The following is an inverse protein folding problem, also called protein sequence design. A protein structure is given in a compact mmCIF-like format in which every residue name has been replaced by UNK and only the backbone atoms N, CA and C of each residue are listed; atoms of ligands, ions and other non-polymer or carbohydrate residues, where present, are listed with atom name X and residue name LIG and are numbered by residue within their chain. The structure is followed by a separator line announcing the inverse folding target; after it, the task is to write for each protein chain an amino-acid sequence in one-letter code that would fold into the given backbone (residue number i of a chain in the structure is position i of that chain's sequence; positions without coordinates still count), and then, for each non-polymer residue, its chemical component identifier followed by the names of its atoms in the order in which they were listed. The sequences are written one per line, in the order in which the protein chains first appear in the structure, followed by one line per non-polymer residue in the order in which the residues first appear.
data_IF_016718108366
#
_entry.id   IF_016718108366
#
_cell.length_a   1.000
_cell.length_b   1.000
_cell.length_c   1.000
_cell.angle_alpha   90.00
_cell.angle_beta   90.00
_cell.angle_gamma   90.00
#
_symmetry.space_group_name_H-M   'P 1'
#
loop_
_entity.id
_entity.type
_entity.pdbx_description
1 polymer ?
#
# COMPACT_ATOMS: atom_id res chain seq x y z
N UNK A 1 31.18 7.71 -57.19
CA UNK A 1 31.28 8.97 -56.45
C UNK A 1 30.79 8.28 -54.98
N UNK A 2 31.22 8.14 -53.44
CA UNK A 2 30.27 7.91 -52.57
C UNK A 2 29.88 8.36 -52.39
N UNK A 3 28.19 7.66 -51.71
CA UNK A 3 27.21 8.40 -51.35
C UNK A 3 27.01 7.99 -49.75
N UNK A 4 27.79 9.12 -49.16
CA UNK A 4 27.65 9.68 -47.78
C UNK A 4 26.69 9.47 -47.10
N UNK A 5 25.94 7.76 -46.16
CA UNK A 5 24.87 7.73 -45.50
C UNK A 5 25.10 8.78 -43.94
N UNK A 6 24.39 9.72 -43.84
CA UNK A 6 24.64 10.15 -42.37
C UNK A 6 23.70 9.77 -41.77
N UNK A 7 24.27 8.58 -40.43
CA UNK A 7 23.27 8.37 -39.53
C UNK A 7 22.72 9.70 -38.50
N UNK A 8 21.50 9.83 -38.75
CA UNK A 8 21.17 10.81 -37.15
C UNK A 8 20.90 10.04 -36.10
N UNK A 9 21.95 10.40 -34.85
CA UNK A 9 21.76 9.98 -33.62
C UNK A 9 20.39 10.73 -32.96
N UNK A 10 19.43 10.24 -33.25
CA UNK A 10 18.15 10.45 -32.05
C UNK A 10 18.66 10.73 -30.99
N UNK A 11 19.46 11.25 -30.34
CA UNK A 11 19.03 11.63 -28.77
C UNK A 11 18.06 11.79 -27.85
N UNK A 12 17.17 10.88 -27.87
CA UNK A 12 15.61 10.88 -27.04
C UNK A 12 16.00 11.04 -25.29
N UNK A 13 16.33 12.56 -25.51
CA UNK A 13 16.11 13.09 -24.07
C UNK A 13 14.96 12.14 -23.17
N UNK A 14 14.98 11.00 -22.36
CA UNK A 14 13.95 10.49 -22.19
C UNK A 14 14.23 12.03 -20.48
N UNK A 15 12.98 12.13 -20.44
CA UNK A 15 12.90 13.30 -19.28
C UNK A 15 12.47 12.01 -18.00
N UNK A 16 13.43 10.92 -17.66
CA UNK A 16 13.56 10.62 -16.31
C UNK A 16 13.14 11.55 -15.25
N UNK A 17 11.81 11.03 -14.61
CA UNK A 17 12.00 12.07 -13.56
C UNK A 17 13.13 11.65 -12.31
N UNK A 18 13.37 12.94 -11.61
CA UNK A 18 14.61 13.10 -10.67
C UNK A 18 14.16 11.66 -9.43
N UNK A 19 13.46 11.63 -9.05
CA UNK A 19 13.18 10.50 -8.46
C UNK A 19 12.21 9.47 -8.66
N UNK A 20 12.52 8.07 -9.05
CA UNK A 20 11.71 6.88 -9.40
C UNK A 20 11.11 5.97 -7.91
N UNK A 21 10.18 6.25 -7.61
CA UNK A 21 9.65 5.67 -6.53
C UNK A 21 8.67 4.03 -6.49
N UNK A 22 9.58 3.30 -6.22
CA UNK A 22 8.97 2.02 -5.96
C UNK A 22 7.71 1.65 -5.04
N UNK A 23 6.21 2.11 -5.20
CA UNK A 23 5.78 2.09 -3.69
C UNK A 23 4.54 1.02 -3.85
N UNK A 24 4.08 0.17 -2.23
CA UNK A 24 3.19 -0.99 -2.24
C UNK A 24 1.96 -0.12 -2.60
N UNK A 25 0.51 -0.54 -3.60
CA UNK A 25 -0.83 -0.16 -3.90
C UNK A 25 -0.96 0.64 -2.61
N UNK A 26 -1.15 -0.27 -1.56
CA UNK A 26 -1.76 0.07 -0.53
C UNK A 26 -1.72 2.07 -0.34
N UNK A 27 -0.41 2.49 -0.58
CA UNK A 27 0.26 4.12 -0.51
C UNK A 27 -0.17 4.73 -1.61
N UNK A 28 -0.82 4.62 -2.78
CA UNK A 28 -1.46 5.02 -3.63
C UNK A 28 -2.47 5.81 -3.42
N UNK A 29 -3.07 6.27 -2.06
CA UNK A 29 -4.62 6.60 -1.69
C UNK A 29 -3.91 7.88 -1.42
N UNK A 30 -2.39 7.72 -0.45
CA UNK A 30 -2.03 9.01 0.03
C UNK A 30 -1.16 9.82 -0.67
N UNK A 31 -0.51 9.00 -1.64
CA UNK A 31 0.53 9.33 -2.45
C UNK A 31 0.55 10.63 -3.15
N UNK A 32 -0.66 11.04 -3.82
CA UNK A 32 -0.92 12.19 -4.63
C UNK A 32 -0.58 13.32 -3.52
N UNK A 33 -1.26 13.48 -2.04
CA UNK A 33 -0.77 14.10 -1.47
C UNK A 33 0.20 14.75 -0.88
N UNK A 34 1.18 13.52 -0.42
CA UNK A 34 2.35 13.45 -0.25
C UNK A 34 3.10 14.35 -1.59
N UNK A 35 3.15 13.95 -2.39
CA UNK A 35 3.74 14.49 -3.22
C UNK A 35 3.47 15.82 -3.60
N UNK A 36 2.53 16.51 -3.20
CA UNK A 36 2.03 17.88 -3.07
C UNK A 36 2.47 18.44 -1.59
N UNK A 37 2.89 18.23 -0.62
CA UNK A 37 3.29 18.61 0.20
C UNK A 37 4.80 18.66 0.38
N UNK A 38 5.13 17.46 -0.35
CA UNK A 38 6.74 17.66 -0.98
C UNK A 38 7.19 18.67 -1.48
N UNK A 39 6.63 18.68 -2.78
CA UNK A 39 6.53 19.78 -4.04
C UNK A 39 6.37 21.58 -3.47
N UNK A 40 5.73 21.78 -2.30
CA UNK A 40 5.85 22.93 -1.84
C UNK A 40 7.01 23.84 -1.46
N UNK A 41 8.39 22.85 -1.01
CA UNK A 41 9.36 22.85 -0.52
C UNK A 41 10.65 22.63 -1.86
N UNK A 42 10.55 21.42 -2.23
CA UNK A 42 10.96 21.54 -3.42
C UNK A 42 10.51 20.94 -5.00
N UNK A 43 10.17 22.71 -5.48
CA UNK A 43 9.22 22.54 -7.04
C UNK A 43 9.64 22.28 -7.92
N UNK A 44 11.23 22.11 -7.94
CA UNK A 44 12.03 21.47 -9.14
C UNK A 44 12.54 20.02 -9.13
N UNK A 45 11.62 19.37 -7.91
CA UNK A 45 11.89 17.76 -8.19
C UNK A 45 10.50 17.12 -8.38
N UNK A 46 11.17 16.79 -9.88
CA UNK A 46 10.34 15.36 -10.44
C UNK A 46 9.56 14.08 -10.00
N UNK A 47 8.82 13.39 -9.43
CA UNK A 47 8.66 12.35 -8.52
C UNK A 47 7.68 11.41 -9.70
N UNK A 48 8.33 10.61 -9.83
CA UNK A 48 6.97 9.29 -10.47
C UNK A 48 7.04 8.10 -9.92
N UNK A 49 6.30 7.72 -9.37
CA UNK A 49 5.87 6.54 -8.56
C UNK A 49 5.16 5.27 -9.69
N UNK A 50 6.07 4.12 -9.57
CA UNK A 50 5.40 2.51 -9.67
C UNK A 50 4.60 2.11 -8.59
N UNK A 51 3.28 2.11 -8.84
CA UNK A 51 2.92 1.49 -7.99
C UNK A 51 2.26 -0.42 -8.01
N UNK A 52 2.28 -1.02 -6.93
CA UNK A 52 2.20 -2.55 -7.55
C UNK A 52 2.11 -3.25 -5.69
N UNK A 53 2.15 -4.67 -6.04
CA UNK A 53 2.74 -5.64 -5.19
C UNK A 53 4.02 -5.55 -4.90
N UNK A 54 4.39 -5.36 -3.37
CA UNK A 54 5.51 -5.07 -2.71
C UNK A 54 6.64 -6.94 -3.21
N UNK A 55 6.09 -7.54 -2.93
CA UNK A 55 7.01 -8.82 -3.73
C UNK A 55 7.38 -8.76 -5.23
N UNK A 56 6.04 -8.08 -6.40
CA UNK A 56 6.90 -8.00 -7.80
C UNK A 56 7.51 -6.63 -7.83
N UNK A 57 7.56 -5.49 -7.34
CA UNK A 57 8.27 -4.74 -6.63
C UNK A 57 9.73 -4.78 -6.42
N UNK A 58 9.73 -5.87 -5.40
CA UNK A 58 10.73 -6.49 -5.00
C UNK A 58 11.57 -6.87 -6.14
N UNK A 59 10.71 -7.92 -7.19
CA UNK A 59 11.59 -8.81 -8.22
C UNK A 59 12.31 -7.70 -9.38
N UNK A 60 11.26 -6.74 -9.45
CA UNK A 60 11.90 -5.67 -10.29
C UNK A 60 13.22 -4.97 -9.75
N UNK A 61 13.26 -4.46 -8.63
CA UNK A 61 14.33 -4.00 -8.02
C UNK A 61 15.47 -4.89 -8.47
N UNK A 62 14.92 -6.31 -7.53
CA UNK A 62 16.80 -7.26 -7.92
C UNK A 62 16.89 -7.43 -9.31
N UNK A 63 15.87 -7.42 -10.19
CA UNK A 63 16.20 -7.12 -11.65
C UNK A 63 16.95 -5.88 -12.51
N UNK A 64 17.39 -5.28 -11.69
CA UNK A 64 17.76 -3.89 -11.85
C UNK A 64 17.09 -2.81 -12.36
N UNK A 65 15.43 -2.66 -12.00
CA UNK A 65 14.61 -1.78 -12.24
C UNK A 65 15.46 -0.25 -11.81
N UNK A 66 15.24 0.94 -12.41
CA UNK A 66 16.11 1.79 -11.93
C UNK A 66 15.12 2.81 -10.49
N UNK A 67 14.85 2.14 -9.36
CA UNK A 67 13.72 2.77 -8.40
C UNK A 67 15.05 3.13 -7.42
N UNK A 68 14.47 4.32 -6.85
CA UNK A 68 15.34 5.49 -5.81
C UNK A 68 15.02 4.56 -5.03
N UNK A 69 13.96 4.65 -4.38
CA UNK A 69 12.79 4.54 -3.01
C UNK A 69 12.19 3.09 -3.12
N UNK A 70 12.61 2.19 -2.39
CA UNK A 70 11.45 1.59 -2.21
C UNK A 70 10.25 1.90 -0.82
N UNK A 71 8.84 1.70 -1.44
CA UNK A 71 8.12 1.89 0.04
C UNK A 71 7.26 0.56 0.13
N UNK A 72 7.81 -0.20 0.82
CA UNK A 72 6.87 -1.30 1.11
C UNK A 72 5.39 -1.72 1.92
N UNK A 73 4.95 -2.57 1.60
CA UNK A 73 3.58 -2.78 2.58
C UNK A 73 3.44 -3.68 3.95
N UNK A 74 5.14 -4.03 4.08
CA UNK A 74 5.66 -4.90 5.06
C UNK A 74 7.22 -4.73 5.20
N UNK A 75 7.97 -4.59 6.59
CA UNK A 75 9.38 -4.58 6.72
C UNK A 75 9.91 -5.91 6.08
N UNK A 76 9.41 -7.08 6.33
CA UNK A 76 9.95 -8.13 5.46
C UNK A 76 10.42 -7.98 4.10
N UNK A 77 9.86 -7.14 3.20
CA UNK A 77 10.25 -6.82 1.83
C UNK A 77 11.63 -5.58 1.65
N UNK A 78 11.25 -4.80 2.95
CA UNK A 78 12.42 -3.74 2.83
C UNK A 78 13.50 -4.14 3.00
N UNK A 79 13.23 -5.24 4.19
CA UNK A 79 14.30 -5.84 4.73
C UNK A 79 15.62 -7.10 3.98
N UNK A 80 14.25 -7.74 2.54
CA UNK A 80 15.14 -8.40 2.18
C UNK A 80 15.39 -7.70 1.39
N UNK A 81 15.48 -6.60 0.68
CA UNK A 81 16.62 -5.74 -0.48
C UNK A 81 17.39 -5.64 0.26
N UNK A 82 17.52 -5.01 1.70
CA UNK A 82 18.71 -4.76 2.60
C UNK A 82 20.04 -5.89 2.89
N UNK A 83 19.16 -7.30 2.98
CA UNK A 83 19.89 -8.44 3.65
C UNK A 83 20.57 -8.71 1.83
N UNK A 84 20.09 -8.64 0.44
CA UNK A 84 20.23 -9.33 -0.46
C UNK A 84 21.14 -7.47 -1.13
N UNK A 85 21.71 -7.06 -0.60
CA UNK A 85 22.62 -5.69 -1.16
C UNK A 85 21.80 -4.92 -2.19
N UNK A 86 21.02 -4.48 -1.82
CA UNK A 86 19.94 -4.30 -3.29
C UNK A 86 19.14 -2.50 -2.20
N UNK A 87 19.73 -2.39 -0.90
CA UNK A 87 19.40 -1.39 -0.09
C UNK A 87 20.94 -0.52 0.06
N UNK A 88 20.42 1.08 0.08
CA UNK A 88 21.56 1.72 0.38
C UNK A 88 21.29 2.60 2.02
N UNK A 89 20.13 1.89 2.34
CA UNK A 89 19.85 2.37 3.94
C UNK A 89 19.29 1.56 4.34
N UNK A 90 19.56 1.51 5.92
CA UNK A 90 19.01 0.12 6.53
C UNK A 90 17.17 0.40 6.48
N UNK A 91 16.34 -0.42 6.90
CA UNK A 91 14.73 -0.47 6.48
C UNK A 91 14.20 0.54 7.69
N UNK A 92 13.31 1.49 8.00
CA UNK A 92 12.67 2.25 8.38
C UNK A 92 11.24 2.14 8.32
N UNK A 93 10.30 1.85 9.64
CA UNK A 93 8.93 1.88 9.62
C UNK A 93 8.51 3.48 9.05
N UNK A 94 7.73 3.71 8.22
CA UNK A 94 7.45 5.27 7.97
C UNK A 94 5.97 5.32 8.25
N UNK A 95 5.14 4.25 8.71
CA UNK A 95 3.86 4.44 8.70
C UNK A 95 3.48 2.43 9.28
N UNK A 96 2.16 2.52 9.81
CA UNK A 96 1.49 1.28 9.85
C UNK A 96 0.13 0.98 9.25
N UNK A 97 -0.06 0.38 8.19
CA UNK A 97 -1.20 -0.28 7.93
C UNK A 97 -2.72 -0.18 8.64
N UNK A 98 -3.31 0.03 8.50
CA UNK A 98 -4.82 0.17 9.35
C UNK A 98 -5.82 -0.60 8.60
N UNK A 99 -6.62 -1.79 8.88
CA UNK A 99 -7.62 -2.21 8.75
C UNK A 99 -8.78 -2.17 8.99
N UNK A 100 -10.06 -1.70 7.59
CA UNK A 100 -11.35 -1.64 7.66
C UNK A 100 -11.68 -2.79 7.43
N UNK A 101 -13.22 -2.96 7.68
CA UNK A 101 -13.96 -3.74 7.29
C UNK A 101 -15.15 -3.54 6.46
N UNK A 102 -15.24 -3.41 5.19
CA UNK A 102 -16.28 -2.60 4.40
C UNK A 102 -17.30 -4.05 3.60
N UNK A 103 -18.84 -3.20 3.84
CA UNK A 103 -19.77 -3.34 3.13
C UNK A 103 -20.22 -2.62 2.12
N UNK A 104 -21.18 -2.87 0.82
CA UNK A 104 -21.60 -2.02 -0.57
C UNK A 104 -22.92 -2.03 -0.25
N UNK A 105 -23.20 -3.52 0.49
CA UNK A 105 -24.51 -4.33 0.60
C UNK A 105 -25.37 -4.71 1.58
N UNK A 106 -24.49 -4.19 2.75
CA UNK A 106 -25.23 -4.62 4.37
C UNK A 106 -24.84 -3.71 5.00
N UNK A 107 -25.63 -3.61 6.36
CA UNK A 107 -25.56 -2.82 7.28
C UNK A 107 -24.30 -3.50 8.15
N UNK A 108 -23.37 -2.73 9.02
CA UNK A 108 -22.25 -2.93 9.68
C UNK A 108 -22.58 -2.74 11.25
N UNK A 109 -23.59 -1.68 11.46
CA UNK A 109 -23.99 -0.98 12.95
C UNK A 109 -23.68 -2.53 13.96
N UNK A 110 -23.46 -3.43 13.90
CA UNK A 110 -23.01 -4.67 15.02
C UNK A 110 -21.70 -4.51 14.70
N UNK A 111 -20.91 -3.93 13.67
CA UNK A 111 -19.21 -4.36 13.87
C UNK A 111 -19.31 -5.99 13.64
N UNK A 112 -18.01 -6.37 14.07
CA UNK A 112 -17.82 -7.32 13.67
C UNK A 112 -18.64 -8.89 13.92
N UNK A 113 -19.56 -8.60 15.08
CA UNK A 113 -20.62 -9.55 15.20
C UNK A 113 -21.75 -9.22 13.88
N UNK A 114 -21.81 -8.99 13.19
CA UNK A 114 -22.60 -8.62 11.54
C UNK A 114 -22.06 -9.99 11.15
N UNK A 115 -20.26 -10.38 11.10
CA UNK A 115 -19.89 -11.58 10.23
C UNK A 115 -20.24 -13.09 10.85
N UNK A 116 -21.70 -12.95 11.56
CA UNK A 116 -21.78 -14.35 12.62
C UNK A 116 -23.06 -14.25 12.14
N UNK A 117 -23.81 -13.43 11.38
CA UNK A 117 -25.24 -13.43 10.59
C UNK A 117 -25.39 -14.61 9.89
N UNK A 118 -26.53 -14.96 9.50
CA UNK A 118 -26.50 -16.09 8.66
C UNK A 118 -26.44 -15.71 7.17
N UNK A 119 -27.32 -14.39 6.87
CA UNK A 119 -27.26 -13.69 5.97
C UNK A 119 -25.68 -13.10 5.16
N UNK A 120 -24.66 -13.45 5.98
CA UNK A 120 -23.09 -13.53 5.34
C UNK A 120 -22.77 -14.61 5.01
N UNK A 121 -22.35 -14.56 3.85
CA UNK A 121 -21.72 -15.79 2.82
C UNK A 121 -20.68 -15.74 2.14
N UNK A 122 -20.33 -15.06 2.51
CA UNK A 122 -18.82 -14.49 1.37
C UNK A 122 -18.28 -13.09 2.14
N UNK A 123 -16.95 -14.17 2.86
CA UNK A 123 -16.15 -12.73 3.55
C UNK A 123 -14.87 -12.51 2.91
N UNK A 124 -14.54 -11.71 2.19
CA UNK A 124 -13.24 -11.68 1.37
C UNK A 124 -12.34 -11.08 2.60
N UNK A 125 -10.85 -11.77 1.67
CA UNK A 125 -9.63 -11.64 3.11
C UNK A 125 -8.48 -11.26 1.99
N UNK A 126 -7.42 -10.86 2.13
CA UNK A 126 -6.11 -10.90 1.22
C UNK A 126 -5.42 -12.30 1.59
N UNK A 127 -5.06 -13.04 0.82
CA UNK A 127 -4.51 -14.20 1.25
C UNK A 127 -3.68 -13.67 1.97
N UNK A 128 -3.64 -14.29 3.78
CA UNK A 128 -2.67 -14.73 5.01
C UNK A 128 -1.54 -14.76 4.83
N UNK A 129 -0.94 -16.26 3.73
CA UNK A 129 0.44 -16.66 3.54
C UNK A 129 0.88 -15.41 2.85
N UNK A 130 0.64 -14.53 2.05
CA UNK A 130 0.96 -13.34 1.27
C UNK A 130 1.51 -12.45 1.92
N UNK A 131 0.20 -11.62 2.34
CA UNK A 131 -0.27 -10.22 2.68
C UNK A 131 -0.12 -9.87 4.30
N UNK A 132 0.08 -9.35 4.45
CA UNK A 132 0.07 -8.61 6.05
C UNK A 132 -1.26 -8.25 6.09
N UNK A 133 -2.17 -8.03 4.81
CA UNK A 133 -3.68 -7.10 5.68
C UNK A 133 -4.54 -8.63 5.63
N UNK A 134 -3.99 -9.20 4.97
CA UNK A 134 -4.81 -11.00 5.47
C UNK A 134 -4.38 -11.47 6.73
N UNK A 135 -3.32 -11.38 7.14
CA UNK A 135 -3.22 -11.95 8.44
C UNK A 135 -3.79 -11.37 9.37
N UNK A 136 -3.37 -10.32 9.47
CA UNK A 136 -4.32 -9.43 10.39
C UNK A 136 -5.79 -9.17 10.48
N UNK A 137 -6.47 -9.66 9.27
CA UNK A 137 -7.77 -10.10 8.89
C UNK A 137 -7.93 -11.68 10.01
N UNK A 138 -7.22 -12.60 9.80
CA UNK A 138 -7.17 -13.58 10.41
C UNK A 138 -7.27 -12.97 11.95
N UNK A 139 -6.40 -12.42 12.36
CA UNK A 139 -5.73 -11.92 13.45
C UNK A 139 -7.26 -11.22 14.48
N UNK A 140 -7.54 -10.62 13.79
CA UNK A 140 -8.96 -9.49 14.13
C UNK A 140 -9.73 -10.66 14.40
N UNK A 141 -10.20 -11.67 13.81
CA UNK A 141 -11.64 -12.81 13.70
C UNK A 141 -11.19 -13.55 14.82
N UNK A 142 -9.82 -14.40 15.29
CA UNK A 142 -9.26 -15.37 16.11
C UNK A 142 -8.96 -14.14 17.68
N UNK A 143 -8.86 -12.58 18.01
CA UNK A 143 -8.47 -12.33 18.89
C UNK A 143 -9.98 -11.86 19.24
N UNK A 144 -10.94 -11.22 18.32
CA UNK A 144 -12.51 -10.88 18.54
C UNK A 144 -13.42 -12.40 18.46
N UNK A 145 -12.48 -13.88 18.38
CA UNK A 145 -13.58 -14.90 19.18
C UNK A 145 -14.48 -15.65 18.34
N UNK A 146 -14.30 -14.80 16.79
CA UNK A 146 -15.45 -15.28 15.87
C UNK A 146 -15.13 -16.09 14.60
N UNK A 147 -13.34 -16.31 14.58
CA UNK A 147 -13.11 -17.09 13.63
C UNK A 147 -14.00 -18.57 13.10
N UNK A 148 -14.22 -19.34 14.30
CA UNK A 148 -14.89 -20.33 14.25
C UNK A 148 -15.95 -20.14 13.18
N UNK A 149 -16.41 -19.36 13.65
CA UNK A 149 -18.05 -19.40 13.12
C UNK A 149 -17.61 -18.47 11.79
N UNK A 150 -17.03 -17.94 11.94
CA UNK A 150 -16.70 -16.88 10.27
C UNK A 150 -16.08 -18.16 9.18
N UNK A 151 -15.11 -18.96 9.67
CA UNK A 151 -13.94 -19.48 8.69
C UNK A 151 -14.28 -20.33 7.63
N UNK A 152 -15.60 -20.83 7.31
CA UNK A 152 -16.39 -21.52 6.34
C UNK A 152 -16.85 -20.15 5.14
N UNK A 153 -17.05 -19.18 5.53
CA UNK A 153 -17.54 -17.87 4.76
C UNK A 153 -16.11 -16.93 4.07
N UNK A 154 -15.17 -17.70 4.69
CA UNK A 154 -13.56 -16.76 4.38
C UNK A 154 -13.37 -17.55 3.01
N UNK A 155 -13.35 -16.45 1.86
CA UNK A 155 -12.49 -16.38 0.64
C UNK A 155 -11.62 -15.75 0.46
N UNK A 156 -10.33 -15.73 -0.15
CA UNK A 156 -9.09 -15.58 -0.10
C UNK A 156 -9.06 -14.61 -1.28
N UNK A 157 -8.67 -13.68 -1.47
CA UNK A 157 -8.00 -12.84 -2.51
C UNK A 157 -6.24 -12.80 -2.50
N UNK A 158 -6.01 -12.83 -3.80
CA UNK A 158 -4.14 -13.07 -3.98
C UNK A 158 -3.85 -12.19 -3.31
N UNK A 159 -4.78 -10.49 -3.20
CA UNK A 159 -4.21 -9.44 -2.84
C UNK A 159 -5.28 -8.61 -2.16
N UNK A 160 -4.37 -7.35 -1.21
CA UNK A 160 -5.77 -6.72 -0.57
C UNK A 160 -6.26 -5.56 -1.93
N UNK A 161 -5.79 -5.13 -2.75
CA UNK A 161 -6.50 -4.75 -3.98
C UNK A 161 -7.57 -5.63 -4.42
N UNK A 162 -7.03 -6.70 -4.85
CA UNK A 162 -8.12 -7.67 -5.15
C UNK A 162 -9.34 -7.93 -4.05
N UNK A 163 -8.47 -7.86 -2.71
CA UNK A 163 -10.04 -8.13 -1.63
C UNK A 163 -10.76 -6.82 -1.32
N UNK A 164 -10.48 -5.89 -2.04
CA UNK A 164 -11.44 -4.70 -2.26
C UNK A 164 -11.97 -4.70 -3.52
N UNK A 165 -11.56 -5.25 -4.83
CA UNK A 165 -11.88 -5.19 -5.61
C UNK A 165 -13.65 -6.33 -5.20
N UNK A 166 -13.27 -7.36 -5.08
CA UNK A 166 -14.08 -8.41 -4.26
C UNK A 166 -15.13 -8.26 -3.60
N UNK A 167 -14.96 -7.45 -2.88
CA UNK A 167 -15.80 -6.36 -1.87
C UNK A 167 -16.77 -5.71 -2.39
N UNK A 168 -16.11 -5.14 -3.35
CA UNK A 168 -17.24 -4.18 -3.98
C UNK A 168 -18.41 -5.11 -5.05
N UNK A 169 -17.87 -5.74 -5.79
CA UNK A 169 -18.43 -7.09 -6.54
C UNK A 169 -19.24 -8.03 -6.49
N UNK A 170 -18.41 -8.82 -5.72
CA UNK A 170 -18.88 -10.13 -5.14
C UNK A 170 -19.24 -10.62 -3.90
N UNK A 171 -18.41 -9.78 -2.33
CA UNK A 171 -18.71 -10.46 -1.60
C UNK A 171 -19.58 -9.58 -1.00
N UNK A 172 -20.05 -10.14 0.07
CA UNK A 172 -20.96 -9.17 1.50
C UNK A 172 -20.24 -8.22 2.39
N UNK A 173 -19.20 -9.01 2.46
CA UNK A 173 -18.14 -7.82 3.04
C UNK A 173 -16.82 -8.46 3.11
N UNK A 174 -15.86 -7.45 3.17
CA UNK A 174 -14.72 -7.70 3.09
C UNK A 174 -13.92 -7.04 4.23
N UNK A 175 -12.63 -7.28 4.45
CA UNK A 175 -11.61 -6.82 4.82
C UNK A 175 -10.54 -6.17 3.98
N UNK A 176 -10.34 -4.82 3.92
CA UNK A 176 -9.59 -4.07 3.41
C UNK A 176 -8.71 -2.95 3.88
N UNK A 177 -7.46 -2.43 3.47
CA UNK A 177 -6.93 -1.02 3.72
C UNK A 177 -7.56 -0.05 4.21
N UNK A 178 -7.69 0.29 5.21
CA UNK A 178 -8.55 1.83 5.65
C UNK A 178 -8.38 3.04 4.48
N UNK A 179 -6.80 2.81 4.45
CA UNK A 179 -6.40 3.40 2.86
C UNK A 179 -6.92 3.30 1.90
N UNK A 180 -7.83 2.64 1.18
CA UNK A 180 -8.55 2.42 0.36
C UNK A 180 -10.17 3.06 0.57
N UNK A 181 -10.59 3.41 1.91
CA UNK A 181 -11.59 4.47 1.83
C UNK A 181 -11.52 5.63 1.06
N UNK A 182 -10.34 5.97 0.19
CA UNK A 182 -9.78 7.31 -0.04
C UNK A 182 -9.94 7.32 -1.00
N UNK A 183 -10.38 6.01 -1.59
CA UNK A 183 -10.44 5.69 -3.55
C UNK A 183 -11.37 6.30 -3.60
N UNK A 184 -11.28 7.28 -4.97
CA UNK A 184 -12.02 8.00 -6.10
C UNK A 184 -13.67 7.02 -5.92
N UNK A 185 -13.28 5.98 -6.40
CA UNK A 185 -13.98 5.03 -7.11
C UNK A 185 -14.83 4.65 -5.68
N UNK A 186 -14.75 4.83 -4.66
CA UNK A 186 -16.03 4.54 -3.56
C UNK A 186 -16.81 5.79 -3.17
N UNK A 187 -16.21 7.14 -3.53
CA UNK A 187 -17.01 8.02 -3.39
C UNK A 187 -18.55 8.28 -3.95
N UNK A 188 -18.72 6.91 -5.01
CA UNK A 188 -20.37 6.71 -5.46
C UNK A 188 -21.43 6.21 -4.44
N UNK A 189 -20.50 5.34 -3.64
CA UNK A 189 -20.92 4.45 -3.03
C UNK A 189 -21.89 4.79 -1.67
N UNK A 190 -21.45 6.34 -1.45
CA UNK A 190 -21.62 7.59 -0.09
C UNK A 190 -21.38 6.76 1.37
N UNK A 191 -20.35 6.05 1.69
CA UNK A 191 -20.16 5.19 2.13
C UNK A 191 -20.32 6.30 3.63
N UNK A 192 -20.68 5.18 4.93
CA UNK A 192 -20.94 5.87 6.23
C UNK A 192 -20.41 5.09 7.11
N UNK A 193 -19.45 5.53 7.90
CA UNK A 193 -18.60 5.00 9.11
C UNK A 193 -19.54 4.54 10.56
N UNK A 194 -19.27 3.05 10.57
CA UNK A 194 -20.34 2.41 11.42
C UNK A 194 -21.56 1.75 10.73
N UNK A 195 -22.02 2.48 9.43
CA UNK A 195 -22.81 1.79 9.15
C UNK A 195 -22.31 0.80 7.75
N UNK A 196 -21.48 0.92 6.58
CA UNK A 196 -20.63 0.50 5.64
C UNK A 196 -19.17 0.29 5.44
N UNK A 197 -18.98 0.88 6.68
CA UNK A 197 -17.22 0.33 7.28
C UNK A 197 -17.39 0.45 8.81
N UNK A 198 -15.98 -0.02 8.86
CA UNK A 198 -15.75 0.33 10.61
C UNK A 198 -14.30 0.27 10.41
N UNK A 199 -13.76 0.93 11.31
CA UNK A 199 -12.03 0.75 11.48
C UNK A 199 -11.90 -0.14 12.63
N UNK A 200 -10.70 -1.37 11.81
CA UNK A 200 -11.08 -2.16 12.94
C UNK A 200 -9.52 -1.84 14.14
N UNK A 201 -10.27 -2.34 15.37
CA UNK A 201 -9.37 -1.57 16.44
C UNK A 201 -7.97 -2.59 16.67
N UNK A 202 -6.37 -1.24 16.55
CA UNK A 202 -5.15 -2.34 15.98
C UNK A 202 -4.72 -2.85 17.07
N UNK A 203 -5.51 -2.96 18.06
CA UNK A 203 -5.30 -4.05 19.39
C UNK A 203 -5.40 -5.70 19.30
N UNK A 204 -6.22 -5.43 18.11
CA UNK A 204 -6.79 -7.37 17.72
C UNK A 204 -5.90 -7.81 16.92
N UNK A 205 -4.56 -7.25 16.08
CA UNK A 205 -4.22 -7.60 15.20
C UNK A 205 -2.43 -7.38 15.12
N UNK A 206 -1.69 -7.60 14.48
CA UNK A 206 -0.11 -7.12 15.02
C UNK A 206 -0.16 -6.03 13.77
N UNK A 207 1.04 -5.48 14.65
CA UNK A 207 1.14 -3.97 13.62
C UNK A 207 1.67 -3.99 12.20
N UNK A 208 0.91 -3.93 11.33
CA UNK A 208 1.18 -3.72 9.63
C UNK A 208 2.62 -2.54 9.60
N UNK A 209 3.35 -2.85 9.74
CA UNK A 209 5.20 -2.21 9.91
C UNK A 209 5.28 -2.19 8.68
N UNK A 210 4.90 -1.21 7.64
CA UNK A 210 5.69 -0.94 6.24
C UNK A 210 7.11 -0.09 6.51
N UNK A 211 8.16 -0.77 5.93
CA UNK A 211 9.09 -0.32 5.37
C UNK A 211 9.42 0.51 4.54
N UNK A 212 10.35 1.26 4.70
CA UNK A 212 10.85 2.31 3.28
C UNK A 212 12.47 2.19 3.41
N UNK A 213 12.87 2.28 2.21
CA UNK A 213 14.48 2.13 2.01
C UNK A 213 15.43 2.76 1.10
N UNK A 214 16.24 3.96 1.07
CA UNK A 214 16.75 4.09 -0.41
C UNK A 214 17.51 3.38 -0.85
N UNK A 215 17.45 2.45 -2.48
CA UNK A 215 17.70 1.13 -3.30
C UNK A 215 19.56 1.79 -3.46
N UNK A 216 20.25 0.59 -3.68
CA UNK A 216 21.49 0.79 -4.02
C UNK A 216 21.33 1.77 -5.36
N UNK A 217 20.64 1.51 -6.40
CA UNK A 217 20.86 2.40 -7.41
C UNK A 217 20.51 3.87 -6.84
N UNK A 218 19.75 4.23 -5.66
CA UNK A 218 19.68 5.63 -5.62
C UNK A 218 20.34 6.03 -4.24
N UNK A 219 21.45 5.05 -4.28
CA UNK A 219 22.49 5.40 -3.11
C UNK A 219 23.32 7.13 -3.25
N UNK A 220 23.63 7.52 -4.29
CA UNK A 220 23.80 8.82 -4.96
C UNK A 220 23.15 10.13 -5.25
N UNK A 221 21.74 9.56 -5.20
CA UNK A 221 20.37 10.97 -5.70
C UNK A 221 20.28 11.41 -4.41
N UNK A 222 20.89 12.59 -4.53
CA UNK A 222 20.19 13.85 -3.27
C UNK A 222 19.19 14.30 -3.40
N UNK A 223 18.51 14.12 -4.50
CA UNK A 223 16.85 13.87 -4.50
C UNK A 223 15.75 13.40 -4.07
N UNK A 224 16.18 12.19 -3.72
CA UNK A 224 15.56 10.73 -3.52
C UNK A 224 16.04 10.90 -2.22
N UNK A 225 17.14 11.30 -1.63
CA UNK A 225 17.09 11.40 -0.31
C UNK A 225 16.24 12.51 0.68
N UNK A 226 16.31 13.65 -0.28
CA UNK A 226 15.56 14.65 0.22
C UNK A 226 13.63 14.05 0.26
N UNK A 227 13.29 13.34 -0.37
CA UNK A 227 12.05 13.14 -0.19
C UNK A 227 12.12 11.36 0.65
N UNK A 228 12.41 10.76 0.81
CA UNK A 228 12.75 9.61 1.83
C UNK A 228 12.94 10.42 3.20
N UNK A 229 13.79 11.91 3.43
CA UNK A 229 13.51 12.25 4.65
C UNK A 229 12.58 13.44 5.08
N UNK A 230 11.78 13.39 3.67
CA UNK A 230 10.28 13.99 4.11
C UNK A 230 9.33 12.74 4.47
N UNK A 231 9.22 11.62 3.79
CA UNK A 231 8.55 10.99 4.04
C UNK A 231 8.26 10.34 5.35
N UNK A 232 9.41 10.09 6.05
CA UNK A 232 9.98 10.24 7.68
C UNK A 232 9.61 11.18 8.73
N UNK A 233 9.14 12.39 8.28
CA UNK A 233 8.85 13.75 8.54
C UNK A 233 7.58 13.69 9.43
N UNK A 234 7.35 14.54 10.52
CA UNK A 234 6.02 14.86 11.11
C UNK A 234 4.96 14.86 9.75
N UNK A 235 5.37 16.04 9.02
CA UNK A 235 4.23 16.59 7.92
C UNK A 235 3.71 15.05 6.96
N UNK A 236 4.56 14.17 6.75
CA UNK A 236 4.45 13.04 5.79
C UNK A 236 3.60 12.16 6.81
N UNK A 237 4.22 12.20 8.26
CA UNK A 237 2.98 11.15 9.12
C UNK A 237 1.49 11.56 9.80
N UNK A 238 1.36 13.08 9.33
CA UNK A 238 0.04 13.89 9.55
C UNK A 238 -0.56 13.00 8.26
N UNK A 239 -0.14 13.28 7.26
CA UNK A 239 -0.67 12.96 5.64
C UNK A 239 -1.28 11.68 6.01
N UNK A 240 0.10 10.57 6.01
CA UNK A 240 -0.61 9.19 6.48
C UNK A 240 -1.74 9.06 7.11
N UNK A 241 -2.02 9.63 8.39
CA UNK A 241 -3.36 9.47 9.65
C UNK A 241 -4.21 10.25 8.97
N UNK A 242 -3.72 11.29 7.87
CA UNK A 242 -5.37 11.49 7.56
C UNK A 242 -5.79 10.61 6.30
N UNK A 243 -5.02 9.62 5.60
CA UNK A 243 -5.35 8.87 4.86
C UNK A 243 -5.53 7.33 5.56
N UNK A 244 -5.72 7.72 6.73
CA UNK A 244 -6.01 6.34 7.48
C UNK A 244 -4.98 5.20 7.76
N UNK A 245 -3.53 5.28 7.97
CA UNK A 245 -2.22 5.05 8.45
C UNK A 245 -2.54 5.34 9.89
N UNK A 246 -1.38 3.99 10.69
CA UNK A 246 -1.38 4.45 12.07
C UNK A 246 -0.12 4.67 11.94
N UNK A 247 0.68 5.11 12.55
CA UNK A 247 1.64 5.73 13.06
C UNK A 247 2.82 5.49 13.87
N UNK A 248 4.18 4.90 13.94
CA UNK A 248 5.15 3.89 14.96
C UNK A 248 4.92 5.08 16.15
#
# INVERSE_FOLDING_TARGET
MKKIFTLLFLCIFGYSADVNIAAAANVAYAFKALQKEFQKENPDISINVSLGASGNLVSQIKNGAPFDIFMAANMKFAQSLYEDNFASTKPVIYAQGALALLSVRMDLSKGLDTLKEEKVKIITIANPKAAPYGQASIETLQNAKIYEQTKTKIIEAKSIGEALTQTLKAADVGFIAASALYEDTLKSYKLQEGKNYILINPKLYEPINQGIIITSYGKNNAKAKKFYDFILSKKAKEIFKAYGYNIP
#
